data_IF_056652743819
#
_entry.id   IF_056652743819
#
_cell.length_a   1.000
_cell.length_b   1.000
_cell.length_c   1.000
_cell.angle_alpha   90.00
_cell.angle_beta   90.00
_cell.angle_gamma   90.00
#
_symmetry.space_group_name_H-M   'P 1'
#
loop_
_entity.id
_entity.type
_entity.pdbx_description
1 polymer ?
#
# COMPACT_ATOMS: atom_id res chain seq x y z
N UNK A 1 70.60 22.36 -29.43
CA UNK A 1 69.24 21.47 -30.22
C UNK A 1 68.91 20.78 -28.81
N UNK A 2 67.63 21.52 -28.28
CA UNK A 2 67.35 21.02 -27.16
C UNK A 2 65.66 20.49 -27.15
N UNK A 3 65.37 18.82 -27.28
CA UNK A 3 64.30 18.37 -27.44
C UNK A 3 63.49 18.89 -26.28
N UNK A 4 62.19 19.47 -26.82
CA UNK A 4 61.06 19.29 -25.54
C UNK A 4 60.19 18.59 -25.66
N UNK A 5 60.52 17.11 -24.58
CA UNK A 5 59.30 16.47 -24.34
C UNK A 5 58.45 16.84 -23.77
N UNK A 6 56.84 17.18 -24.49
CA UNK A 6 55.96 17.17 -24.32
C UNK A 6 55.02 16.40 -23.63
N UNK A 7 55.24 15.76 -22.56
CA UNK A 7 53.95 15.20 -21.76
C UNK A 7 52.87 15.39 -21.80
N UNK A 8 52.07 14.95 -22.76
CA UNK A 8 50.46 14.71 -22.52
C UNK A 8 50.20 14.26 -21.31
N UNK A 9 49.88 14.54 -20.42
CA UNK A 9 49.17 14.48 -19.27
C UNK A 9 47.65 14.19 -19.70
N UNK A 10 47.39 12.43 -19.45
CA UNK A 10 45.87 12.18 -19.46
C UNK A 10 45.13 12.56 -18.99
N UNK A 11 44.18 12.85 -18.99
CA UNK A 11 43.17 13.04 -17.79
C UNK A 11 43.01 12.87 -16.98
N UNK A 12 42.94 13.21 -15.92
CA UNK A 12 43.26 12.59 -14.70
C UNK A 12 42.04 12.25 -14.34
N UNK A 13 41.97 10.70 -14.62
CA UNK A 13 40.53 10.00 -14.21
C UNK A 13 40.07 9.98 -12.69
N UNK A 14 38.70 10.78 -12.32
CA UNK A 14 38.19 11.02 -11.19
C UNK A 14 38.44 9.62 -10.36
N UNK A 15 38.79 9.80 -8.98
CA UNK A 15 38.77 8.51 -8.07
C UNK A 15 37.25 7.50 -8.34
N UNK A 16 37.41 6.42 -8.19
CA UNK A 16 36.10 5.50 -8.41
C UNK A 16 35.06 6.19 -7.31
N UNK A 17 34.10 6.61 -7.40
CA UNK A 17 32.84 7.10 -6.59
C UNK A 17 32.49 5.94 -5.70
N UNK A 18 32.50 6.30 -4.65
CA UNK A 18 32.25 4.79 -3.68
C UNK A 18 30.73 5.17 -3.94
N UNK A 19 29.89 3.89 -3.97
CA UNK A 19 28.32 3.66 -3.56
C UNK A 19 28.08 4.26 -2.11
N UNK A 20 28.56 4.30 -1.36
CA UNK A 20 28.45 4.88 0.27
C UNK A 20 28.44 6.95 -0.03
N UNK A 21 29.30 6.58 -0.96
CA UNK A 21 29.13 8.51 -1.18
C UNK A 21 27.72 9.09 -1.79
N UNK A 22 27.20 8.00 -2.72
CA UNK A 22 25.96 8.19 -3.46
C UNK A 22 24.60 8.41 -2.53
N UNK A 23 24.78 7.86 -1.26
CA UNK A 23 23.73 7.55 -0.39
C UNK A 23 23.69 8.49 0.44
N UNK A 24 24.90 9.30 1.33
CA UNK A 24 25.08 10.50 1.60
C UNK A 24 24.82 11.51 1.10
N UNK A 25 25.13 11.87 0.04
CA UNK A 25 24.72 12.89 -1.02
C UNK A 25 23.14 12.89 -1.37
N UNK A 26 22.74 11.75 -1.27
CA UNK A 26 21.20 12.02 -1.48
C UNK A 26 20.26 12.49 -0.53
N UNK A 27 21.35 11.75 0.78
CA UNK A 27 20.17 12.15 2.49
C UNK A 27 20.84 13.63 2.83
N UNK A 28 21.82 14.34 2.00
CA UNK A 28 21.86 15.80 2.64
C UNK A 28 21.25 16.58 1.56
N UNK A 29 20.18 16.07 0.99
CA UNK A 29 19.17 17.11 -0.44
C UNK A 29 18.40 18.05 0.72
N UNK A 30 17.91 19.09 0.54
CA UNK A 30 17.27 19.61 1.32
C UNK A 30 15.39 19.74 0.78
N UNK A 31 14.57 19.76 1.79
CA UNK A 31 13.35 19.28 1.14
C UNK A 31 12.75 20.70 0.67
N UNK A 32 12.68 20.50 -0.87
CA UNK A 32 12.65 21.56 -2.24
C UNK A 32 11.32 20.90 -2.80
N UNK A 33 10.95 21.82 -3.56
CA UNK A 33 9.68 21.62 -4.58
C UNK A 33 10.64 20.59 -5.29
N UNK A 34 11.36 20.26 -5.96
CA UNK A 34 12.16 18.98 -6.85
C UNK A 34 11.95 17.50 -6.13
N UNK A 35 12.38 17.75 -4.67
CA UNK A 35 11.80 16.36 -3.85
C UNK A 35 10.68 16.08 -3.59
N UNK A 36 9.81 17.16 -3.28
CA UNK A 36 8.24 17.10 -3.13
C UNK A 36 7.73 16.60 -4.33
N UNK A 37 8.20 16.70 -5.53
CA UNK A 37 7.66 16.38 -6.72
C UNK A 37 7.62 14.99 -6.84
N UNK A 38 8.94 14.40 -6.45
CA UNK A 38 8.72 13.13 -6.90
C UNK A 38 8.38 12.36 -5.95
N UNK A 39 8.35 12.87 -4.36
CA UNK A 39 7.39 11.93 -3.31
C UNK A 39 5.79 12.08 -4.59
N UNK A 40 5.23 13.30 -4.65
CA UNK A 40 3.59 12.95 -5.32
C UNK A 40 3.85 12.24 -6.60
N UNK A 41 4.85 11.99 -7.46
CA UNK A 41 4.63 11.04 -8.85
C UNK A 41 4.89 10.24 -7.98
N UNK A 42 5.42 9.81 -7.45
CA UNK A 42 5.32 8.14 -6.62
C UNK A 42 3.98 7.71 -5.90
N UNK A 43 3.49 9.01 -5.13
CA UNK A 43 2.41 9.09 -4.43
C UNK A 43 0.96 8.72 -5.59
N UNK A 44 0.87 9.20 -6.52
CA UNK A 44 -0.02 9.16 -7.92
C UNK A 44 -0.16 7.33 -8.21
N UNK A 45 1.04 6.82 -8.03
CA UNK A 45 1.49 5.32 -8.65
C UNK A 45 0.36 4.50 -7.30
N UNK A 46 0.87 5.02 -6.35
CA UNK A 46 0.12 4.22 -4.92
C UNK A 46 -1.45 4.45 -4.76
N UNK A 47 -1.75 5.63 -5.65
CA UNK A 47 -3.52 6.29 -5.58
C UNK A 47 -3.70 5.03 -6.85
N UNK A 48 -3.61 4.94 -7.73
CA UNK A 48 -3.95 4.03 -8.43
C UNK A 48 -4.08 2.65 -8.36
N UNK A 49 -3.13 1.93 -7.72
CA UNK A 49 -3.11 0.60 -6.99
C UNK A 49 -3.77 0.89 -6.05
N UNK A 50 -4.42 1.87 -4.69
CA UNK A 50 -5.23 2.02 -4.13
C UNK A 50 -6.85 1.71 -4.80
N UNK A 51 -7.07 2.44 -5.71
CA UNK A 51 -8.36 2.47 -6.89
C UNK A 51 -8.60 1.21 -7.06
N UNK A 52 -7.80 0.24 -7.52
CA UNK A 52 -7.69 -1.15 -8.35
C UNK A 52 -8.14 -2.01 -6.90
N UNK A 53 -7.48 -1.46 -5.88
CA UNK A 53 -7.53 -2.50 -4.78
C UNK A 53 -8.75 -2.65 -4.12
N UNK A 54 -9.45 -1.44 -4.01
CA UNK A 54 -10.95 -1.01 -3.50
C UNK A 54 -12.02 -1.14 -4.53
N UNK A 55 -11.53 -0.90 -5.61
CA UNK A 55 -13.30 -0.74 -6.59
C UNK A 55 -13.67 -1.79 -6.60
N UNK A 56 -13.46 -2.99 -5.44
CA UNK A 56 -14.01 -4.32 -5.82
C UNK A 56 -14.95 -4.89 -5.13
N UNK A 57 -14.93 -3.78 -4.07
CA UNK A 57 -16.33 -3.42 -3.08
C UNK A 57 -17.42 -2.53 -3.79
N UNK A 58 -16.77 -1.14 -4.40
CA UNK A 58 -17.82 -0.71 -4.89
C UNK A 58 -18.62 -1.07 -6.53
N UNK A 59 -18.10 -1.73 -6.95
CA UNK A 59 -18.79 -2.32 -8.47
C UNK A 59 -19.30 -3.93 -8.27
N UNK A 60 -19.17 -4.34 -7.35
CA UNK A 60 -19.92 -5.61 -6.82
C UNK A 60 -21.37 -5.92 -6.68
N UNK A 61 -22.28 -4.55 -6.11
CA UNK A 61 -23.41 -4.57 -6.92
C UNK A 61 -23.80 -4.63 -8.16
N UNK A 62 -22.98 -3.78 -8.98
CA UNK A 62 -23.10 -3.46 -10.59
C UNK A 62 -22.98 -5.13 -11.12
N UNK A 63 -22.55 -5.94 -10.43
CA UNK A 63 -21.44 -7.50 -11.24
C UNK A 63 -23.10 -7.87 -10.83
N UNK A 64 -23.32 -8.29 -9.76
CA UNK A 64 -24.52 -9.04 -8.82
C UNK A 64 -25.42 -8.83 -9.83
N UNK A 65 -25.97 -6.92 -10.20
CA UNK A 65 -27.01 -6.76 -10.85
C UNK A 65 -26.96 -7.47 -12.54
N UNK A 66 -25.83 -7.26 -13.15
CA UNK A 66 -25.55 -7.61 -14.26
C UNK A 66 -25.59 -9.20 -14.86
N UNK A 67 -25.87 -9.82 -13.54
CA UNK A 67 -26.40 -11.24 -13.58
C UNK A 67 -24.91 -11.95 -14.11
N UNK A 68 -23.88 -11.26 -14.10
CA UNK A 68 -21.96 -12.08 -14.03
C UNK A 68 -21.44 -12.92 -13.09
N UNK A 69 -21.94 -11.83 -11.93
CA UNK A 69 -21.78 -12.61 -10.15
C UNK A 69 -23.30 -13.13 -9.77
N UNK A 70 -23.39 -14.13 -9.48
CA UNK A 70 -24.41 -14.75 -8.88
C UNK A 70 -24.03 -15.73 -7.53
N UNK A 71 -24.95 -16.10 -6.89
CA UNK A 71 -24.71 -16.84 -5.56
C UNK A 71 -24.78 -18.28 -5.55
N UNK A 72 -24.37 -18.62 -7.38
CA UNK A 72 -24.65 -20.19 -7.84
C UNK A 72 -23.25 -19.98 -9.14
N UNK A 73 -22.94 -19.13 -9.30
CA UNK A 73 -21.43 -19.37 -10.35
C UNK A 73 -20.58 -19.47 -9.53
N UNK A 74 -19.70 -20.43 -10.16
CA UNK A 74 -18.78 -20.87 -9.41
C UNK A 74 -17.52 -20.72 -9.92
N UNK A 75 -16.24 -19.85 -9.24
CA UNK A 75 -15.54 -19.37 -9.23
C UNK A 75 -14.20 -19.86 -8.61
N UNK A 76 -13.14 -19.70 -9.19
CA UNK A 76 -11.50 -19.88 -8.49
C UNK A 76 -12.18 -20.89 -7.54
N UNK A 77 -11.41 -21.73 -6.90
CA UNK A 77 -11.61 -22.60 -5.52
C UNK A 77 -12.50 -22.94 -5.15
N UNK A 78 -13.89 -23.22 -6.32
CA UNK A 78 -15.08 -23.40 -5.91
C UNK A 78 -16.13 -22.76 -5.49
N UNK A 79 -15.81 -20.88 -4.95
CA UNK A 79 -16.03 -20.15 -4.12
C UNK A 79 -17.03 -19.40 -5.13
N UNK A 80 -18.22 -18.97 -4.48
CA UNK A 80 -19.45 -18.02 -5.13
C UNK A 80 -19.00 -16.76 -5.01
N UNK A 81 -19.82 -15.75 -6.16
CA UNK A 81 -20.47 -14.55 -6.40
C UNK A 81 -19.10 -13.62 -5.87
N UNK A 82 -19.01 -12.53 -5.37
CA UNK A 82 -18.56 -11.22 -4.92
C UNK A 82 -17.49 -11.93 -4.26
N UNK A 83 -17.21 -12.77 -3.35
CA UNK A 83 -16.16 -13.34 -2.73
C UNK A 83 -15.34 -14.22 -3.71
N UNK A 84 -15.62 -14.66 -4.68
CA UNK A 84 -14.64 -15.01 -5.26
C UNK A 84 -13.87 -13.90 -6.75
N UNK A 85 -14.51 -13.02 -6.46
CA UNK A 85 -14.01 -11.55 -7.43
C UNK A 85 -12.76 -11.08 -6.99
N UNK A 86 -12.96 -10.72 -5.20
CA UNK A 86 -11.94 -10.69 -4.29
C UNK A 86 -10.88 -11.40 -4.07
N UNK A 87 -11.16 -12.87 -3.78
CA UNK A 87 -10.42 -13.76 -3.55
C UNK A 87 -9.37 -13.69 -4.97
N UNK A 88 -9.75 -13.54 -5.98
CA UNK A 88 -8.80 -13.19 -7.30
C UNK A 88 -8.07 -12.84 -7.15
N UNK A 89 -8.16 -11.38 -6.91
CA UNK A 89 -7.96 -10.44 -6.89
C UNK A 89 -6.62 -10.57 -5.53
N UNK A 90 -6.96 -10.64 -4.66
CA UNK A 90 -5.82 -11.11 -3.80
C UNK A 90 -4.79 -12.31 -3.59
N UNK A 91 -5.15 -13.02 -4.21
CA UNK A 91 -4.45 -14.33 -4.76
C UNK A 91 -3.44 -13.94 -5.82
N UNK A 92 -3.38 -13.12 -6.72
CA UNK A 92 -2.95 -12.74 -7.88
C UNK A 92 -1.71 -11.67 -7.22
N UNK A 93 -2.17 -10.88 -6.26
CA UNK A 93 -1.50 -9.84 -4.88
C UNK A 93 0.02 -10.81 -4.60
N UNK A 94 -0.65 -11.35 -4.18
CA UNK A 94 0.29 -12.39 -2.99
C UNK A 94 1.40 -13.44 -3.82
N UNK A 95 0.97 -13.89 -5.04
CA UNK A 95 2.09 -14.33 -5.72
C UNK A 95 3.10 -13.16 -6.59
N UNK A 96 2.29 -12.11 -6.90
CA UNK A 96 2.95 -11.00 -7.69
C UNK A 96 4.38 -10.61 -6.33
N UNK A 97 3.10 -10.76 -5.43
CA UNK A 97 4.57 -10.24 -4.21
C UNK A 97 5.70 -10.84 -4.31
N UNK A 98 4.97 -12.22 -3.95
CA UNK A 98 6.49 -13.01 -3.62
C UNK A 98 6.68 -13.63 -4.62
N UNK A 99 6.55 -13.96 -5.69
CA UNK A 99 7.21 -14.21 -7.20
C UNK A 99 8.29 -13.52 -7.90
N UNK A 100 7.62 -11.57 -7.98
CA UNK A 100 7.96 -10.82 -8.14
C UNK A 100 8.80 -9.80 -7.95
N UNK A 101 8.55 -10.28 -6.19
CA UNK A 101 9.43 -9.12 -5.47
C UNK A 101 11.15 -8.60 -6.14
N UNK A 102 11.90 -10.17 -6.40
CA UNK A 102 12.98 -10.09 -7.10
C UNK A 102 13.12 -8.74 -8.42
N UNK A 103 11.79 -8.83 -8.65
CA UNK A 103 12.37 -8.48 -10.57
C UNK A 103 12.56 -6.62 -10.23
N UNK A 104 12.47 -6.10 -9.41
CA UNK A 104 12.42 -4.79 -9.18
C UNK A 104 14.29 -4.66 -8.54
N UNK A 105 14.73 -5.70 -8.02
CA UNK A 105 16.39 -5.64 -7.31
C UNK A 105 17.02 -6.21 -8.97
N UNK A 106 16.39 -6.84 -9.91
CA UNK A 106 17.10 -7.09 -11.06
C UNK A 106 17.46 -6.09 -12.20
N UNK A 107 15.67 -5.67 -12.43
CA UNK A 107 15.63 -4.82 -13.68
C UNK A 107 15.38 -3.37 -13.09
N UNK A 108 15.79 -2.94 -12.17
CA UNK A 108 15.28 -1.25 -11.55
C UNK A 108 14.02 -0.76 -11.24
N UNK A 109 13.98 0.20 -10.54
CA UNK A 109 12.52 0.48 -9.66
C UNK A 109 12.31 1.00 -10.88
N UNK A 110 12.74 1.86 -11.67
CA UNK A 110 11.76 2.56 -12.83
C UNK A 110 10.93 1.97 -13.71
N UNK A 111 11.99 1.01 -13.84
CA UNK A 111 11.45 -0.11 -15.02
C UNK A 111 10.01 -0.69 -14.46
N UNK A 112 10.35 -1.54 -13.36
CA UNK A 112 9.33 -2.33 -12.74
C UNK A 112 8.30 -1.62 -11.87
N UNK A 113 7.95 -0.47 -11.82
CA UNK A 113 7.06 0.60 -11.63
C UNK A 113 6.14 1.09 -12.76
N UNK A 114 6.73 1.23 -13.96
CA UNK A 114 6.33 1.61 -15.27
C UNK A 114 5.50 0.48 -15.74
N UNK A 115 6.59 -0.92 -15.75
CA UNK A 115 5.71 -2.18 -16.55
C UNK A 115 4.48 -2.84 -15.73
N UNK A 116 4.61 -2.78 -14.37
CA UNK A 116 3.32 -3.06 -13.15
C UNK A 116 2.17 -2.60 -13.90
N UNK A 117 2.49 -0.87 -13.81
CA UNK A 117 1.25 -0.53 -13.81
C UNK A 117 0.62 -0.38 -15.25
N UNK A 118 1.12 -0.69 -16.05
CA UNK A 118 0.69 -0.70 -17.74
C UNK A 118 0.22 -2.31 -17.86
N UNK A 119 0.83 -3.08 -17.01
CA UNK A 119 0.61 -4.80 -16.90
C UNK A 119 -0.91 -4.48 -16.36
N UNK A 120 -1.56 -4.03 -15.23
CA UNK A 120 -2.85 -4.22 -14.46
C UNK A 120 -4.03 -3.41 -14.96
N UNK A 121 -3.50 -2.41 -15.63
CA UNK A 121 -3.85 -1.32 -16.59
C UNK A 121 -4.25 -2.32 -18.11
N UNK A 122 -3.27 -2.90 -18.27
CA UNK A 122 -4.26 -3.79 -19.73
C UNK A 122 -4.99 -4.64 -18.92
N UNK A 123 -4.87 -5.25 -18.12
CA UNK A 123 -5.49 -6.90 -17.47
C UNK A 123 -6.95 -6.36 -17.39
N UNK A 124 -7.01 -4.54 -16.67
CA UNK A 124 -8.16 -4.09 -16.14
C UNK A 124 -9.16 -3.62 -17.40
N UNK A 125 -8.30 -3.38 -18.78
CA UNK A 125 -9.60 -3.15 -19.77
C UNK A 125 -9.73 -4.30 -20.00
N UNK A 126 -8.95 -5.38 -20.41
CA UNK A 126 -9.63 -6.53 -20.75
C UNK A 126 -10.54 -7.12 -20.36
N UNK A 127 -10.40 -6.83 -18.59
CA UNK A 127 -11.33 -7.55 -17.77
C UNK A 127 -12.62 -7.11 -18.19
N UNK A 128 -12.83 -5.55 -17.89
CA UNK A 128 -13.95 -4.62 -18.35
C UNK A 128 -15.22 -4.60 -19.04
N UNK A 129 -14.28 -6.02 -20.28
CA UNK A 129 -15.36 -6.84 -21.77
C UNK A 129 -15.35 -7.96 -21.28
N UNK A 130 -15.71 -8.56 -20.54
CA UNK A 130 -15.71 -10.01 -19.56
C UNK A 130 -17.08 -9.79 -19.55
N UNK A 131 -18.07 -10.64 -20.13
CA UNK A 131 -19.36 -11.73 -19.58
C UNK A 131 -19.67 -12.66 -18.88
N UNK A 132 -18.30 -13.29 -18.65
CA UNK A 132 -18.42 -14.43 -17.89
C UNK A 132 -17.60 -14.11 -16.57
N UNK A 133 -18.09 -15.07 -15.19
CA UNK A 133 -17.67 -15.01 -14.25
C UNK A 133 -16.06 -15.62 -13.80
N UNK A 134 -16.04 -16.63 -14.89
CA UNK A 134 -14.51 -17.18 -15.13
C UNK A 134 -13.76 -16.11 -15.68
N UNK A 135 -14.40 -15.74 -16.83
CA UNK A 135 -12.68 -14.59 -17.37
C UNK A 135 -12.71 -13.44 -16.46
N UNK A 136 -14.10 -13.00 -16.22
CA UNK A 136 -14.10 -11.64 -15.01
C UNK A 136 -12.74 -12.00 -13.93
N UNK A 137 -12.85 -12.96 -12.99
CA UNK A 137 -11.89 -13.69 -12.04
C UNK A 137 -10.74 -14.11 -12.66
N UNK A 138 -10.28 -14.71 -13.78
CA UNK A 138 -9.21 -14.80 -14.57
C UNK A 138 -8.23 -13.42 -14.85
N UNK A 139 -9.22 -12.70 -15.48
CA UNK A 139 -8.57 -11.32 -15.27
C UNK A 139 -8.30 -10.09 -13.74
N UNK A 140 -9.18 -10.58 -13.16
CA UNK A 140 -8.83 -10.23 -11.88
C UNK A 140 -7.82 -10.49 -11.03
N UNK A 141 -7.26 -11.63 -11.22
CA UNK A 141 -6.45 -12.38 -10.98
C UNK A 141 -5.07 -11.78 -11.49
N UNK A 142 -5.22 -11.98 -12.58
CA UNK A 142 -3.99 -11.10 -13.97
C UNK A 142 -3.26 -9.67 -13.29
N UNK A 143 -4.48 -8.93 -12.79
CA UNK A 143 -4.16 -7.77 -12.44
C UNK A 143 -3.90 -7.42 -10.97
N UNK A 144 -4.63 -8.50 -10.22
CA UNK A 144 -4.00 -8.77 -8.90
C UNK A 144 -2.36 -9.29 -8.79
N UNK A 145 -1.70 -9.75 -9.83
CA UNK A 145 -0.44 -10.18 -10.57
C UNK A 145 0.95 -8.60 -10.19
N UNK A 146 0.10 -8.04 -11.47
CA UNK A 146 0.59 -6.62 -11.52
C UNK A 146 0.36 -5.65 -10.31
N UNK A 147 -0.49 -5.68 -9.61
CA UNK A 147 -0.61 -5.12 -8.30
C UNK A 147 0.68 -5.04 -7.36
N UNK A 148 0.29 -6.35 -6.76
CA UNK A 148 1.60 -7.34 -6.42
C UNK A 148 2.55 -6.57 -6.25
N UNK A 149 3.72 -6.56 -7.22
CA UNK A 149 4.73 -5.98 -7.87
C UNK A 149 4.69 -5.29 -7.83
N UNK A 150 3.72 -3.86 -8.30
CA UNK A 150 3.87 -2.64 -7.75
C UNK A 150 3.93 -2.07 -6.24
N UNK A 151 3.37 -2.50 -5.47
CA UNK A 151 3.07 -2.54 -4.00
C UNK A 151 4.33 -2.64 -3.05
N UNK A 152 5.52 -3.54 -3.64
CA UNK A 152 6.38 -3.48 -3.03
C UNK A 152 7.86 -2.74 -3.98
N UNK A 153 7.47 -2.48 -4.96
CA UNK A 153 8.48 -1.06 -5.92
C UNK A 153 7.92 0.05 -5.38
N UNK A 154 7.02 0.68 -4.94
CA UNK A 154 6.57 2.14 -4.82
C UNK A 154 7.29 2.14 -3.33
N UNK A 155 7.06 1.46 -2.04
CA UNK A 155 7.83 1.46 -1.11
C UNK A 155 9.50 1.76 -1.04
N UNK A 156 9.99 1.00 -1.13
CA UNK A 156 11.53 0.91 -1.51
C UNK A 156 11.70 2.49 -2.56
N UNK A 157 10.99 2.17 -3.67
CA UNK A 157 11.53 3.26 -4.50
C UNK A 157 11.64 4.57 -3.85
N UNK A 158 10.55 4.71 -3.06
CA UNK A 158 10.36 6.22 -2.18
C UNK A 158 11.48 5.86 -0.85
N UNK A 159 12.01 4.85 -0.69
CA UNK A 159 12.89 5.10 0.84
C UNK A 159 14.27 5.20 -0.08
N UNK A 160 14.56 4.91 -1.46
CA UNK A 160 16.11 5.19 -2.01
C UNK A 160 16.13 6.44 -2.55
N UNK A 161 14.62 7.03 -3.05
CA UNK A 161 15.12 8.15 -3.74
C UNK A 161 14.66 9.86 -3.11
N UNK A 162 14.13 9.49 -1.51
CA UNK A 162 14.12 10.56 -0.83
C UNK A 162 15.06 10.42 0.53
N UNK A 163 15.24 11.73 0.62
CA UNK A 163 16.54 12.00 1.47
C UNK A 163 16.03 11.57 3.10
N UNK A 164 16.81 10.83 4.37
CA UNK A 164 16.19 10.54 5.05
C UNK A 164 15.68 11.12 6.60
N UNK A 165 16.06 12.58 6.52
CA UNK A 165 15.13 13.56 7.10
C UNK A 165 13.37 13.95 6.82
N UNK A 166 13.07 13.75 5.38
CA UNK A 166 12.01 13.80 5.34
C UNK A 166 11.10 12.33 5.30
N UNK A 167 11.95 11.11 5.17
CA UNK A 167 11.35 9.71 4.67
C UNK A 167 10.16 9.51 4.96
N UNK A 168 9.99 9.87 7.14
CA UNK A 168 9.06 9.45 7.00
C UNK A 168 7.22 10.42 6.88
N UNK A 169 7.63 11.44 6.55
CA UNK A 169 7.18 12.84 5.80
C UNK A 169 6.14 12.18 4.11
N UNK A 170 7.31 11.77 3.86
CA UNK A 170 6.92 11.35 2.19
C UNK A 170 6.03 9.89 2.49
N UNK A 171 6.31 9.35 2.79
CA UNK A 171 5.22 8.04 3.12
C UNK A 171 3.64 8.16 3.71
N UNK A 172 3.78 9.69 5.01
CA UNK A 172 2.47 10.14 5.36
C UNK A 172 1.74 10.66 4.64
N UNK A 173 2.66 11.10 3.24
CA UNK A 173 2.19 12.06 2.04
C UNK A 173 1.48 10.88 1.23
N UNK A 174 2.53 10.13 0.55
CA UNK A 174 1.87 8.56 0.00
C UNK A 174 0.99 8.50 0.42
N UNK A 175 0.76 7.52 1.79
CA UNK A 175 -0.37 7.45 2.37
C UNK A 175 -1.67 8.02 2.02
N UNK A 176 -1.45 8.96 2.27
CA UNK A 176 -2.46 10.65 2.06
C UNK A 176 -3.34 10.59 1.03
N UNK A 177 -2.57 10.69 -0.23
CA UNK A 177 -2.90 10.81 -1.72
C UNK A 177 -2.94 9.64 -2.51
N UNK A 178 -2.78 8.45 -1.61
CA UNK A 178 -2.87 7.18 -2.26
C UNK A 178 -4.72 6.98 -1.44
N UNK A 179 -5.05 7.33 -0.35
CA UNK A 179 -6.30 6.96 0.33
C UNK A 179 -7.55 8.19 -0.41
N UNK A 180 -6.64 8.95 -1.08
CA UNK A 180 -8.02 9.60 -2.43
C UNK A 180 -8.79 9.00 -2.96
N UNK A 181 -7.75 8.02 -3.26
CA UNK A 181 -8.78 7.01 -4.50
C UNK A 181 -10.07 6.54 -3.95
N UNK A 182 -10.14 6.00 -2.60
CA UNK A 182 -11.05 5.75 -1.63
C UNK A 182 -12.44 6.48 -2.23
N UNK A 183 -12.64 7.78 -1.95
CA UNK A 183 -13.67 8.30 -1.85
C UNK A 183 -14.07 8.95 -3.61
N UNK A 184 -12.59 8.79 -4.48
CA UNK A 184 -13.03 8.93 -5.95
C UNK A 184 -13.39 7.35 -6.24
N UNK A 185 -13.09 6.29 -5.85
CA UNK A 185 -13.67 4.78 -6.78
C UNK A 185 -15.49 5.10 -6.22
N UNK A 186 -15.26 5.42 -5.07
CA UNK A 186 -16.96 4.99 -4.09
C UNK A 186 -17.57 6.21 -4.85
N UNK A 187 -17.61 7.54 -5.00
CA UNK A 187 -18.54 8.29 -5.90
C UNK A 187 -18.73 7.83 -7.35
N UNK A 188 -17.22 7.96 -8.45
CA UNK A 188 -17.68 7.23 -9.24
C UNK A 188 -18.63 5.97 -9.48
N UNK A 189 -18.70 5.25 -8.43
CA UNK A 189 -19.57 3.65 -8.41
C UNK A 189 -20.62 4.13 -8.51
N UNK A 190 -20.51 5.51 -7.04
CA UNK A 190 -22.35 5.80 -6.79
C UNK A 190 -22.95 6.64 -8.15
N UNK A 191 -22.49 7.09 -8.70
CA UNK A 191 -22.87 7.74 -9.66
C UNK A 191 -22.68 6.71 -11.46
N UNK A 192 -22.09 5.87 -11.32
CA UNK A 192 -22.02 5.02 -12.42
C UNK A 192 -22.95 3.78 -12.48
N UNK A 193 -22.76 2.78 -11.34
CA UNK A 193 -23.33 1.45 -11.21
C UNK A 193 -24.50 0.97 -11.45
N UNK A 194 -25.45 2.49 -10.85
CA UNK A 194 -27.08 2.24 -11.15
C UNK A 194 -27.38 2.40 -12.15
N UNK A 195 -26.63 2.73 -13.01
CA UNK A 195 -27.03 3.17 -14.72
C UNK A 195 -26.08 2.10 -15.73
N UNK A 196 -26.50 2.45 -16.90
CA UNK A 196 -26.23 2.05 -18.02
C UNK A 196 -25.60 2.82 -18.85
N UNK A 197 -24.36 3.65 -18.49
CA UNK A 197 -23.99 5.17 -19.55
C UNK A 197 -23.36 4.60 -21.14
N UNK A 198 -24.20 4.38 -22.04
CA UNK A 198 -23.54 4.42 -23.45
C UNK A 198 -23.94 3.11 -23.95
N UNK A 199 -25.30 1.84 -22.96
CA UNK A 199 -24.83 0.46 -23.11
C UNK A 199 -24.75 -0.26 -22.61
N UNK A 200 -23.57 0.15 -21.93
CA UNK A 200 -22.39 -0.05 -21.04
C UNK A 200 -23.04 -0.55 -19.21
N UNK A 201 -22.57 -1.63 -18.64
CA UNK A 201 -22.68 -1.55 -17.12
C UNK A 201 -22.30 -0.81 -16.88
N UNK A 202 -22.50 0.51 -15.77
CA UNK A 202 -22.17 1.33 -14.90
C UNK A 202 -20.80 0.70 -14.42
N UNK A 203 -20.90 -0.17 -13.73
CA UNK A 203 -19.23 -0.92 -13.30
C UNK A 203 -18.06 -0.90 -14.36
N UNK A 204 -17.80 -1.00 -15.14
CA UNK A 204 -17.25 -1.29 -16.24
C UNK A 204 -17.04 -0.46 -17.16
N UNK A 205 -17.64 1.12 -16.45
CA UNK A 205 -16.53 2.35 -16.60
C UNK A 205 -15.89 2.57 -14.89
N UNK A 206 -16.84 2.19 -13.89
CA UNK A 206 -15.82 2.35 -12.73
C UNK A 206 -14.54 1.73 -13.67
N UNK A 207 -14.35 0.64 -14.00
CA UNK A 207 -13.08 -0.23 -14.10
C UNK A 207 -12.33 0.70 -15.62
N UNK A 208 -12.59 1.11 -16.32
CA UNK A 208 -12.51 1.87 -17.57
C UNK A 208 -11.39 3.13 -16.78
N UNK A 209 -12.62 3.96 -16.02
CA UNK A 209 -12.22 5.31 -15.62
C UNK A 209 -10.39 4.68 -14.72
N UNK A 210 -10.46 3.79 -13.86
CA UNK A 210 -9.37 3.87 -13.00
C UNK A 210 -8.13 3.28 -13.97
N UNK A 211 -8.42 2.58 -15.27
CA UNK A 211 -7.40 2.10 -16.36
C UNK A 211 -6.75 3.70 -16.97
N UNK A 212 -7.69 4.85 -16.80
CA UNK A 212 -7.03 5.48 -17.10
C UNK A 212 -5.47 6.24 -16.58
N UNK A 213 -5.34 5.46 -15.42
CA UNK A 213 -3.96 5.47 -14.96
C UNK A 213 -2.87 5.34 -15.81
N UNK A 214 -2.77 4.55 -16.64
CA UNK A 214 -1.82 4.28 -18.32
C UNK A 214 -1.47 5.77 -18.64
N UNK A 215 -2.47 6.58 -18.69
CA UNK A 215 -2.07 7.88 -19.32
C UNK A 215 -1.19 8.59 -18.88
N UNK A 216 -1.14 8.63 -17.53
CA UNK A 216 -0.06 9.12 -16.68
C UNK A 216 1.29 8.76 -16.11
N UNK A 217 1.23 7.03 -16.71
CA UNK A 217 2.19 6.43 -16.51
C UNK A 217 3.48 6.97 -17.24
N UNK A 218 3.20 7.33 -18.91
CA UNK A 218 4.42 8.33 -19.82
C UNK A 218 4.47 9.37 -18.90
N UNK A 219 3.97 10.15 -18.36
CA UNK A 219 4.25 11.36 -17.63
C UNK A 219 5.59 11.16 -16.35
N UNK A 220 4.75 10.25 -15.86
CA UNK A 220 5.67 9.68 -14.59
C UNK A 220 6.80 9.17 -14.84
N UNK A 221 7.01 8.32 -15.98
CA UNK A 221 8.23 7.46 -16.27
C UNK A 221 9.23 8.88 -16.67
N UNK A 222 8.52 10.03 -17.31
CA UNK A 222 9.51 10.86 -18.06
C UNK A 222 10.18 11.61 -16.88
N UNK A 223 9.52 11.99 -15.72
CA UNK A 223 9.92 12.77 -15.00
C UNK A 223 11.11 11.59 -13.40
N UNK A 224 10.56 10.50 -13.54
CA UNK A 224 11.37 10.08 -12.38
C UNK A 224 12.46 9.64 -12.75
N UNK A 225 13.91 9.30 -12.08
CA UNK A 225 14.72 9.01 -12.42
C UNK A 225 15.04 7.72 -11.67
N UNK A 226 15.25 6.69 -12.46
CA UNK A 226 15.98 5.65 -12.00
C UNK A 226 16.72 5.88 -10.46
N UNK A 227 16.75 4.70 -9.34
CA UNK A 227 17.38 5.01 -8.23
C UNK A 227 18.87 4.58 -7.80
N UNK A 228 19.21 5.98 -7.53
CA UNK A 228 20.47 6.24 -7.68
C UNK A 228 21.57 4.95 -6.57
N UNK A 229 20.59 4.84 -5.65
CA UNK A 229 21.08 3.59 -4.88
C UNK A 229 21.09 2.23 -5.32
N UNK A 230 20.44 2.35 -6.13
CA UNK A 230 20.06 0.59 -6.56
C UNK A 230 21.22 0.57 -7.75
N UNK A 231 21.53 1.66 -8.83
CA UNK A 231 22.12 1.75 -9.74
C UNK A 231 23.76 1.30 -8.98
N UNK A 232 24.19 2.56 -7.67
CA UNK A 232 25.45 2.04 -7.13
C UNK A 232 25.43 0.58 -6.88
N UNK A 233 24.82 0.14 -6.11
CA UNK A 233 24.40 -1.21 -5.61
C UNK A 233 24.76 -2.10 -6.95
N UNK A 234 24.31 -1.88 -7.87
CA UNK A 234 24.44 -2.90 -9.39
C UNK A 234 25.90 -2.15 -9.77
N UNK A 235 26.52 -1.62 -9.35
CA UNK A 235 28.06 -1.32 -9.98
C UNK A 235 28.33 -0.28 -11.27
N UNK A 236 26.60 0.38 -11.51
CA UNK A 236 26.53 1.53 -12.39
C UNK A 236 26.65 2.73 -12.12
N UNK A 237 27.93 2.94 -11.22
CA UNK A 237 28.08 4.08 -10.09
C UNK A 237 28.22 5.26 -11.35
N UNK A 238 28.62 5.05 -12.19
CA UNK A 238 28.71 6.46 -13.10
C UNK A 238 27.33 6.85 -13.53
N UNK A 239 26.26 6.12 -14.10
CA UNK A 239 25.12 6.12 -14.07
C UNK A 239 24.28 7.09 -12.93
N UNK A 240 24.64 6.56 -11.76
CA UNK A 240 24.06 6.99 -10.49
C UNK A 240 24.78 7.98 -9.75
N UNK A 241 25.75 8.26 -10.58
CA UNK A 241 26.67 9.71 -10.23
C UNK A 241 26.02 11.05 -11.09
N UNK A 242 26.02 10.68 -12.53
CA UNK A 242 24.91 11.15 -13.13
C UNK A 242 23.20 11.91 -12.84
N UNK A 243 22.36 11.00 -12.50
CA UNK A 243 21.63 11.26 -11.75
C UNK A 243 21.47 12.28 -10.71
N UNK A 244 22.86 12.13 -9.77
CA UNK A 244 22.75 12.75 -8.80
C UNK A 244 23.36 13.99 -8.84
N UNK A 245 24.63 14.27 -9.69
CA UNK A 245 24.58 15.57 -9.95
C UNK A 245 22.99 16.62 -11.02
N UNK A 246 22.65 15.63 -11.63
CA UNK A 246 21.39 16.15 -11.91
C UNK A 246 20.12 16.72 -10.88
N UNK A 247 20.34 16.04 -10.09
CA UNK A 247 19.46 15.70 -8.54
C UNK A 247 19.87 16.94 -8.12
N UNK A 248 21.32 17.07 -7.76
CA UNK A 248 21.90 18.09 -6.23
C UNK A 248 21.80 19.77 -7.57
N UNK A 249 21.56 19.50 -8.83
CA UNK A 249 22.05 20.79 -9.73
C UNK A 249 20.29 21.51 -9.48
N UNK A 250 19.40 20.79 -9.50
CA UNK A 250 17.98 21.29 -9.62
C UNK A 250 17.72 21.87 -8.14
N UNK A 251 17.97 21.15 -7.38
CA UNK A 251 18.18 21.55 -5.72
C UNK A 251 18.74 22.83 -5.63
N UNK A 252 19.81 22.83 -5.84
CA UNK A 252 20.97 23.92 -5.57
C UNK A 252 20.42 25.45 -6.18
N UNK A 253 19.15 25.12 -7.29
CA UNK A 253 19.32 26.41 -7.56
C UNK A 253 17.64 26.91 -6.44
N UNK A 254 16.92 25.94 -6.31
CA UNK A 254 15.57 25.57 -5.51
C UNK A 254 16.18 26.44 -4.36
N UNK A 255 17.16 26.01 -3.74
CA UNK A 255 17.61 26.08 -2.22
C UNK A 255 18.43 27.46 -1.99
N UNK A 256 18.53 28.61 -3.11
CA UNK A 256 19.35 29.40 -3.43
C UNK A 256 20.51 29.44 -2.51
N UNK A 257 21.69 28.45 -1.71
CA UNK A 257 22.68 28.12 -1.75
C UNK A 257 23.31 27.36 -1.91
N UNK A 258 24.61 26.92 -1.42
CA UNK A 258 25.25 25.49 -1.35
C UNK A 258 24.77 24.60 -1.12
N UNK A 259 24.98 23.53 -1.40
CA UNK A 259 24.66 22.33 -0.38
C UNK A 259 25.34 21.89 0.60
N UNK A 260 25.07 21.65 1.94
CA UNK A 260 26.05 21.08 2.67
C UNK A 260 26.93 20.13 2.63
N UNK A 261 28.07 19.81 3.36
CA UNK A 261 28.78 18.53 2.40
C UNK A 261 27.91 17.60 3.05
N UNK A 262 28.63 16.26 2.12
CA UNK A 262 27.96 14.89 2.68
C UNK A 262 28.12 14.32 3.88
N UNK A 263 27.74 13.82 4.70
CA UNK A 263 28.21 13.40 5.94
C UNK A 263 28.62 12.03 5.42
N UNK A 264 29.59 11.70 6.32
CA UNK A 264 30.68 10.84 6.25
C UNK A 264 30.14 9.16 5.89
N UNK A 265 30.24 8.54 5.28
CA UNK A 265 29.64 7.31 4.97
C UNK A 265 29.46 6.57 6.49
N UNK A 266 28.22 5.80 6.35
CA UNK A 266 27.79 5.11 7.75
C UNK A 266 28.48 3.19 6.90
N UNK A 267 29.14 3.01 7.91
CA UNK A 267 29.24 1.26 7.47
C UNK A 267 28.01 0.55 7.24
N UNK A 268 27.49 0.22 5.79
CA UNK A 268 26.71 -0.78 6.23
C UNK A 268 26.56 -1.63 6.89
N UNK A 269 25.74 -2.27 7.58
CA UNK A 269 25.53 -3.34 8.69
C UNK A 269 25.28 -4.39 7.79
N UNK A 270 26.14 -5.44 8.51
CA UNK A 270 26.10 -6.48 7.80
C UNK A 270 24.52 -7.37 7.81
N UNK A 271 24.18 -7.83 6.80
CA UNK A 271 22.82 -8.33 6.09
C UNK A 271 22.73 -9.56 7.67
N UNK A 272 21.82 -9.19 8.17
CA UNK A 272 21.34 -10.22 9.46
C UNK A 272 20.51 -11.59 8.42
N UNK A 273 20.95 -12.94 8.97
CA UNK A 273 20.17 -14.09 8.46
C UNK A 273 18.25 -14.36 8.92
N UNK A 274 17.90 -14.35 8.00
CA UNK A 274 16.13 -14.95 7.90
C UNK A 274 15.99 -15.80 9.42
N UNK A 275 17.36 -16.66 9.86
CA UNK A 275 16.74 -17.31 11.01
C UNK A 275 17.15 -16.56 12.28
N UNK A 276 17.19 -15.19 11.97
CA UNK A 276 17.85 -14.16 13.33
C UNK A 276 16.62 -13.76 13.87
N UNK A 277 15.69 -13.81 12.82
CA UNK A 277 14.27 -13.37 13.64
C UNK A 277 13.40 -14.58 14.36
N UNK A 278 14.07 -15.53 14.31
CA UNK A 278 13.35 -16.60 14.96
C UNK A 278 14.54 -16.71 16.68
N UNK A 279 15.47 -15.94 16.77
CA UNK A 279 15.97 -16.33 18.20
C UNK A 279 15.51 -14.78 19.01
N UNK A 280 15.57 -14.85 20.25
CA UNK A 280 15.14 -14.36 21.48
C UNK A 280 15.78 -12.80 21.25
N UNK A 281 15.05 -11.61 21.48
CA UNK A 281 13.73 -11.48 21.43
C UNK A 281 12.83 -11.23 20.27
N UNK A 282 13.28 -11.38 19.34
CA UNK A 282 12.77 -11.18 17.76
C UNK A 282 11.82 -12.29 17.44
N UNK A 283 11.99 -13.69 18.03
CA UNK A 283 10.64 -14.41 17.75
C UNK A 283 9.49 -14.26 18.17
N UNK A 284 9.10 -13.74 19.70
CA UNK A 284 7.98 -13.19 19.87
C UNK A 284 7.74 -12.29 19.77
N UNK A 285 8.54 -11.13 18.85
CA UNK A 285 7.68 -9.94 18.01
C UNK A 285 7.19 -9.96 16.59
N UNK A 286 8.35 -11.28 16.12
CA UNK A 286 7.78 -12.08 14.26
C UNK A 286 6.65 -12.82 15.06
N UNK A 287 6.33 -13.60 15.83
CA UNK A 287 4.67 -13.97 16.38
C UNK A 287 3.71 -13.30 16.28
N UNK A 288 4.12 -12.26 17.66
CA UNK A 288 3.04 -11.34 17.75
C UNK A 288 2.59 -10.65 16.48
N UNK A 289 3.23 -10.09 15.80
CA UNK A 289 3.05 -8.88 14.27
C UNK A 289 2.39 -10.09 13.26
N UNK A 290 3.18 -11.48 13.10
CA UNK A 290 2.66 -12.67 12.20
C UNK A 290 1.11 -13.04 12.68
N UNK A 291 0.24 -12.52 14.02
CA UNK A 291 -1.02 -12.98 14.68
C UNK A 291 -1.38 -11.61 14.19
N UNK A 292 -0.75 -9.96 14.47
CA UNK A 292 -1.81 -9.32 14.41
C UNK A 292 -2.03 -9.40 12.74
N UNK A 293 -1.02 -9.69 11.95
CA UNK A 293 -1.01 -9.15 10.14
C UNK A 293 -2.18 -9.73 9.80
N UNK A 294 -2.54 -11.18 10.39
CA UNK A 294 -3.36 -12.26 9.64
C UNK A 294 -4.71 -11.58 10.26
N UNK A 295 -4.97 -10.93 11.61
CA UNK A 295 -6.27 -10.83 11.91
C UNK A 295 -6.73 -9.68 11.88
N UNK A 296 -5.63 -8.14 11.53
CA UNK A 296 -6.15 -7.09 11.40
C UNK A 296 -6.94 -6.75 9.98
N UNK A 297 -6.17 -7.68 9.14
CA UNK A 297 -6.50 -7.81 7.27
C UNK A 297 -8.13 -7.99 7.47
N UNK A 298 -8.72 -9.03 8.42
CA UNK A 298 -9.92 -9.37 8.09
C UNK A 298 -10.73 -8.10 8.83
N UNK A 299 -10.63 -7.11 9.58
CA UNK A 299 -11.02 -6.11 10.18
C UNK A 299 -10.87 -5.20 9.17
N UNK A 300 -9.82 -4.34 8.17
CA UNK A 300 -9.60 -3.64 7.30
C UNK A 300 -10.18 -3.86 5.60
N UNK A 301 -9.98 -5.08 5.44
CA UNK A 301 -10.70 -5.40 3.63
C UNK A 301 -11.89 -5.90 3.85
N UNK A 302 -12.38 -6.38 5.22
CA UNK A 302 -13.63 -6.64 5.64
C UNK A 302 -14.45 -5.86 5.70
N UNK A 303 -14.09 -4.76 6.25
CA UNK A 303 -15.15 -3.55 6.21
C UNK A 303 -15.13 -2.89 4.62
N UNK A 304 -14.10 -2.33 4.13
CA UNK A 304 -13.72 -1.50 2.79
C UNK A 304 -13.97 -2.33 1.94
N UNK A 305 -14.14 -3.32 1.97
CA UNK A 305 -14.56 -4.30 0.47
C UNK A 305 -16.08 -4.72 0.34
N UNK A 306 -16.60 -5.02 1.75
CA UNK A 306 -17.89 -5.03 1.94
C UNK A 306 -19.34 -4.42 2.26
N UNK A 307 -19.07 -2.83 2.51
CA UNK A 307 -20.01 -1.96 2.52
C UNK A 307 -20.75 -2.21 2.11
N UNK A 308 -20.99 -1.92 0.66
CA UNK A 308 -21.96 -1.75 0.22
C UNK A 308 -23.30 -3.13 -0.10
N UNK A 309 -21.98 -4.36 -0.10
CA UNK A 309 -22.79 -5.43 0.05
C UNK A 309 -23.61 -5.60 1.16
N UNK A 310 -22.81 -5.44 2.67
CA UNK A 310 -23.42 -5.13 3.83
C UNK A 310 -24.89 -4.61 3.90
N UNK A 311 -24.52 -3.00 3.53
CA UNK A 311 -25.74 -2.47 3.33
C UNK A 311 -27.18 -2.73 2.79
N UNK A 312 -26.69 -3.58 1.24
CA UNK A 312 -27.57 -3.70 1.04
C UNK A 312 -28.14 -5.34 1.39
N UNK A 313 -27.70 -5.91 1.99
CA UNK A 313 -28.09 -7.53 2.82
C UNK A 313 -28.94 -6.40 3.79
N UNK A 314 -28.54 -5.29 4.46
CA UNK A 314 -29.88 -4.77 5.74
C UNK A 314 -30.56 -4.44 5.29
N UNK A 315 -31.04 -4.00 3.68
CA UNK A 315 -32.32 -4.13 2.80
C UNK A 315 -31.86 -2.43 2.04
N UNK A 316 -30.93 -1.79 2.62
CA UNK A 316 -30.62 -0.76 1.57
C UNK A 316 -30.50 -0.93 0.29
N UNK A 317 -31.39 0.37 -0.44
CA UNK A 317 -31.15 0.13 -2.06
C UNK A 317 -29.45 0.27 -2.64
N UNK A 318 -29.51 -0.17 -4.25
CA UNK A 318 -27.76 -0.46 -4.59
C UNK A 318 -27.63 1.45 -4.07
N UNK A 319 -28.72 2.22 -5.03
CA UNK A 319 -28.16 3.56 -5.02
C UNK A 319 -27.94 4.08 -3.75
N UNK A 320 -28.72 4.39 -2.74
CA UNK A 320 -28.51 4.55 -1.06
C UNK A 320 -27.15 4.14 -0.79
N UNK A 321 -27.15 2.64 -1.20
CA UNK A 321 -25.87 2.00 -0.25
C UNK A 321 -24.64 2.35 -1.09
N UNK A 322 -24.47 2.55 -2.28
CA UNK A 322 -23.09 3.60 -2.87
C UNK A 322 -23.19 4.98 -2.04
N UNK A 323 -23.97 5.87 -2.11
CA UNK A 323 -24.76 7.07 -1.76
C UNK A 323 -23.71 7.11 0.05
N UNK A 324 -24.03 5.56 0.49
CA UNK A 324 -23.58 6.44 2.01
C UNK A 324 -21.97 5.70 2.36
N UNK A 325 -22.11 4.56 1.32
CA UNK A 325 -20.64 4.05 0.94
C UNK A 325 -19.32 5.47 0.61
N UNK A 326 -19.57 6.73 -0.35
CA UNK A 326 -19.09 7.44 -0.76
C UNK A 326 -18.98 8.78 0.05
N UNK A 327 -19.66 8.51 1.18
CA UNK A 327 -19.93 9.62 2.47
C UNK A 327 -18.63 9.22 2.87
N UNK A 328 -18.96 7.85 3.92
CA UNK A 328 -18.13 6.86 4.33
C UNK A 328 -16.58 7.30 3.71
N UNK A 329 -16.38 6.79 2.59
CA UNK A 329 -15.25 6.95 2.26
C UNK A 329 -14.37 8.09 2.29
N UNK A 330 -14.91 9.47 2.29
CA UNK A 330 -14.47 10.66 2.80
C UNK A 330 -13.24 10.84 3.93
N UNK A 331 -13.49 9.72 4.63
CA UNK A 331 -12.90 9.90 6.12
C UNK A 331 -11.53 9.09 5.70
N UNK A 332 -11.45 8.11 4.75
CA UNK A 332 -10.43 7.64 4.26
C UNK A 332 -8.80 8.79 4.07
N UNK A 333 -9.06 9.26 3.32
CA UNK A 333 -7.37 10.44 3.32
C UNK A 333 -6.93 10.90 4.66
N UNK A 334 -8.31 10.87 5.06
CA UNK A 334 -8.11 12.03 6.74
C UNK A 334 -7.57 10.74 7.80
N UNK A 335 -7.49 9.59 8.06
CA UNK A 335 -6.68 8.64 8.91
C UNK A 335 -5.82 8.50 9.18
N UNK A 336 -4.77 8.66 7.81
CA UNK A 336 -3.47 8.75 7.97
C UNK A 336 -2.69 10.31 8.43
N UNK A 337 -3.51 11.27 8.17
CA UNK A 337 -2.94 12.75 8.47
C UNK A 337 -3.40 12.30 10.15
N UNK A 338 -4.69 12.51 10.42
CA UNK A 338 -4.77 11.97 11.96
C UNK A 338 -3.17 11.36 12.91
N UNK A 339 -3.38 10.19 12.09
CA UNK A 339 -2.48 9.12 12.69
C UNK A 339 -0.69 9.85 12.51
N UNK A 340 -0.40 10.63 11.65
CA UNK A 340 1.01 11.39 11.68
C UNK A 340 1.24 12.49 13.05
N UNK A 341 -0.37 13.14 13.00
CA UNK A 341 -0.86 13.67 14.34
C UNK A 341 -0.38 13.06 15.60
N UNK A 342 -1.08 11.84 16.04
CA UNK A 342 -1.17 11.03 16.59
C UNK A 342 0.54 10.55 16.72
N UNK A 343 0.86 10.48 16.02
CA UNK A 343 1.77 8.90 16.71
C UNK A 343 3.42 9.73 17.07
N UNK A 344 3.28 10.48 17.27
CA UNK A 344 4.57 11.07 17.86
C UNK A 344 4.04 11.71 19.41
N UNK A 345 2.63 11.87 19.67
CA UNK A 345 2.16 12.00 20.96
C UNK A 345 1.98 10.86 21.72
N UNK A 346 1.40 10.02 21.43
CA UNK A 346 0.84 8.58 21.88
C UNK A 346 1.86 7.61 21.46
N UNK A 347 1.79 6.77 22.35
CA UNK A 347 2.57 5.11 23.00
C UNK A 347 1.44 4.39 21.21
N UNK A 348 2.69 4.06 20.04
CA UNK A 348 2.01 3.17 19.15
C UNK A 348 1.10 2.03 19.43
N UNK A 349 1.53 1.53 20.35
CA UNK A 349 1.10 -0.06 21.16
C UNK A 349 -0.48 0.58 21.23
N UNK A 350 -0.51 1.55 22.26
CA UNK A 350 -1.80 1.83 22.71
C UNK A 350 -2.52 2.86 21.99
N UNK A 351 -2.57 3.35 20.89
CA UNK A 351 -3.08 3.78 19.80
C UNK A 351 -3.78 2.48 18.95
N UNK A 352 -2.84 1.46 18.36
CA UNK A 352 -3.62 0.34 17.91
C UNK A 352 -4.47 -0.35 18.60
N UNK A 353 -4.30 -0.54 19.81
CA UNK A 353 -5.34 -1.33 20.62
C UNK A 353 -6.78 -0.67 20.77
N UNK A 354 -6.49 1.05 21.04
CA UNK A 354 -7.20 1.83 20.75
C UNK A 354 -8.31 1.87 19.94
N UNK A 355 -7.61 1.92 18.70
CA UNK A 355 -8.45 1.99 17.08
C UNK A 355 -8.58 0.22 16.98
N UNK A 356 -8.10 -0.15 17.22
CA UNK A 356 -9.14 -1.96 17.02
C UNK A 356 -10.17 -1.73 18.15
N UNK A 357 -10.31 -1.30 18.92
CA UNK A 357 -11.56 -0.88 20.56
C UNK A 357 -12.43 -0.58 19.49
N UNK A 358 -11.66 1.19 18.86
CA UNK A 358 -13.09 1.25 18.57
C UNK A 358 -13.32 0.83 17.22
N UNK A 359 -12.92 -0.09 16.25
CA UNK A 359 -13.53 -0.87 14.93
C UNK A 359 -14.58 -1.98 15.94
N UNK A 360 -14.31 -2.88 17.04
CA UNK A 360 -15.36 -3.31 17.74
C UNK A 360 -16.58 -2.70 17.88
N UNK A 361 -16.50 -1.45 18.72
CA UNK A 361 -17.87 -0.86 19.01
C UNK A 361 -18.50 -0.35 17.64
N UNK A 362 -17.61 0.21 16.52
CA UNK A 362 -18.63 0.91 16.05
C UNK A 362 -19.01 0.04 14.92
N UNK A 363 -18.40 -0.99 14.87
CA UNK A 363 -18.97 -2.55 13.86
C UNK A 363 -19.86 -3.17 14.31
N UNK A 364 -19.67 -3.73 15.69
CA UNK A 364 -21.29 -3.93 16.10
C UNK A 364 -22.43 -3.06 16.14
N UNK A 365 -22.07 -1.55 16.53
CA UNK A 365 -23.30 -0.46 16.08
C UNK A 365 -23.72 -0.56 14.94
N UNK A 366 -23.03 -0.67 14.18
CA UNK A 366 -23.09 -0.48 12.56
C UNK A 366 -24.31 -1.83 12.07
N UNK A 367 -24.08 -3.06 12.83
CA UNK A 367 -24.47 -4.06 12.42
C UNK A 367 -26.27 -3.98 12.81
N UNK A 368 -26.66 -3.36 13.26
CA UNK A 368 -27.32 -3.34 14.54
C UNK A 368 -28.73 -2.04 14.41
N UNK A 369 -28.16 -1.09 13.30
CA UNK A 369 -28.34 0.01 12.97
C UNK A 369 -29.21 -0.13 11.56
N UNK A 370 -30.20 0.51 10.83
CA UNK A 370 -30.67 0.69 10.29
C UNK A 370 -30.73 1.98 9.12
N UNK A 371 -30.87 3.09 10.33
CA UNK A 371 -30.77 4.92 10.23
C UNK A 371 -29.40 5.25 9.64
N UNK A 372 -30.08 5.64 8.54
CA UNK A 372 -29.20 5.88 7.71
C UNK A 372 -27.29 6.85 8.40
N UNK A 373 -28.62 8.30 9.03
CA UNK A 373 -27.20 8.78 10.05
C UNK A 373 -26.03 8.23 10.44
N UNK A 374 -26.76 7.41 11.23
CA UNK A 374 -26.26 6.59 12.42
C UNK A 374 -24.99 5.24 11.64
N UNK A 375 -25.82 5.16 10.20
CA UNK A 375 -24.76 4.09 9.43
C UNK A 375 -23.35 4.99 8.96
N UNK A 376 -24.14 5.91 8.33
CA UNK A 376 -22.69 7.12 8.11
C UNK A 376 -21.15 7.83 9.04
N UNK A 377 -22.37 7.68 10.40
CA UNK A 377 -21.44 8.32 11.75
C UNK A 377 -20.50 7.17 11.62
N UNK A 378 -21.46 6.00 12.14
CA UNK A 378 -20.08 4.59 12.36
C UNK A 378 -19.91 4.49 11.30
N UNK A 379 -19.84 4.13 10.52
CA UNK A 379 -18.79 4.28 9.10
C UNK A 379 -17.35 4.75 8.61
N UNK A 380 -17.87 5.83 9.31
CA UNK A 380 -16.98 7.11 8.97
C UNK A 380 -15.57 6.77 10.62
N UNK A 381 -16.10 6.17 11.48
CA UNK A 381 -15.83 5.84 12.53
C UNK A 381 -14.88 4.80 12.41
N UNK A 382 -15.44 3.68 11.72
CA UNK A 382 -14.89 1.87 11.31
C UNK A 382 -13.59 3.11 10.46
N UNK A 383 -13.94 3.41 9.46
CA UNK A 383 -13.00 3.96 8.60
C UNK A 383 -11.64 4.42 8.99
N UNK A 384 -11.58 5.83 9.89
CA UNK A 384 -10.91 6.45 10.80
C UNK A 384 -9.78 5.75 11.55
N UNK A 385 -11.18 4.66 12.39
CA UNK A 385 -10.14 3.96 13.18
C UNK A 385 -9.31 2.89 12.57
N UNK A 386 -9.93 2.60 11.59
CA UNK A 386 -8.72 0.94 10.45
C UNK A 386 -7.57 2.04 9.76
N UNK A 387 -7.83 3.36 9.40
CA UNK A 387 -6.59 4.08 8.93
C UNK A 387 -5.43 4.59 9.34
N UNK A 388 -5.49 4.58 10.75
CA UNK A 388 -5.21 5.20 11.37
C UNK A 388 -4.15 4.43 12.50
N UNK A 389 -5.47 3.00 13.02
CA UNK A 389 -4.48 1.88 13.07
C UNK A 389 -3.33 1.35 11.92
N UNK A 390 -3.75 1.22 10.57
CA UNK A 390 -2.75 1.08 9.97
C UNK A 390 -1.15 1.78 9.38
N UNK A 391 -1.65 3.21 9.57
CA UNK A 391 -0.52 4.20 9.77
C UNK A 391 0.22 3.38 11.63
N UNK A 392 -0.40 3.43 12.29
CA UNK A 392 0.24 3.50 13.26
C UNK A 392 1.09 1.83 13.60
N UNK A 393 0.44 0.60 12.99
CA UNK A 393 1.25 -0.70 12.94
C UNK A 393 2.41 -0.34 11.53
N UNK A 394 2.13 0.29 10.75
CA UNK A 394 3.64 0.43 9.72
C UNK A 394 4.31 0.78 10.31
N UNK A 395 4.53 2.04 10.95
CA UNK A 395 5.30 2.13 11.98
C UNK A 395 6.18 1.41 12.77
N UNK A 396 5.34 0.92 13.83
CA UNK A 396 5.47 -0.11 14.52
C UNK A 396 6.08 -1.34 14.53
N UNK A 397 5.93 -1.97 13.16
CA UNK A 397 6.55 -3.39 12.90
C UNK A 397 7.87 -2.94 12.44
N UNK A 398 7.88 -1.21 11.74
CA UNK A 398 9.60 -1.08 11.64
C UNK A 398 10.42 -0.65 12.88
N UNK A 399 9.90 -0.51 14.22
CA UNK A 399 10.63 -0.08 14.71
C UNK A 399 10.94 -1.34 15.97
N UNK A 400 10.51 -2.60 15.60
CA UNK A 400 10.29 -3.90 16.30
C UNK A 400 11.81 -4.63 15.66
N UNK A 401 12.51 -4.75 15.07
CA UNK A 401 13.36 -4.92 14.34
C UNK A 401 14.68 -4.03 13.79
N UNK A 402 15.94 -4.60 14.02
CA UNK A 402 17.08 -4.16 14.24
C UNK A 402 16.95 -3.95 12.69
N UNK A 403 18.03 -3.12 11.88
CA UNK A 403 18.67 -2.51 10.96
C UNK A 403 18.76 -3.84 10.00
N UNK A 404 20.33 -4.60 10.83
CA UNK A 404 19.96 -5.91 10.16
C UNK A 404 19.20 -6.75 9.10
N UNK A 405 18.17 -6.76 10.18
CA UNK A 405 16.94 -7.95 9.74
C UNK A 405 15.64 -7.59 9.41
N UNK A 406 15.18 -5.57 10.03
CA UNK A 406 14.47 -5.29 9.42
C UNK A 406 13.27 -5.61 7.88
N UNK A 407 14.23 -5.72 7.10
CA UNK A 407 13.58 -5.52 5.63
C UNK A 407 12.61 -6.68 5.51
N UNK A 408 13.75 -7.89 5.80
CA UNK A 408 13.46 -9.58 5.86
C UNK A 408 12.39 -9.33 6.96
N UNK A 409 12.35 -9.52 8.11
CA UNK A 409 11.06 -9.86 9.13
C UNK A 409 9.82 -8.73 8.93
N UNK A 410 10.07 -7.73 8.41
CA UNK A 410 8.61 -6.43 7.89
C UNK A 410 8.43 -7.33 6.20
N UNK A 411 8.83 -7.96 5.57
CA UNK A 411 8.31 -8.03 4.42
C UNK A 411 7.67 -9.69 4.87
N UNK A 412 8.37 -10.74 5.90
CA UNK A 412 7.69 -11.88 6.20
C UNK A 412 6.80 -11.91 7.29
N UNK A 413 6.35 -10.77 8.12
CA UNK A 413 4.97 -10.67 8.70
C UNK A 413 4.22 -9.66 8.27
N UNK A 414 4.28 -8.94 7.04
CA UNK A 414 3.43 -8.29 6.17
C UNK A 414 2.89 -9.31 5.24
N UNK A 415 3.40 -10.00 4.97
CA UNK A 415 3.59 -11.00 4.01
C UNK A 415 1.85 -12.12 4.20
N UNK A 416 2.07 -12.08 5.24
CA UNK A 416 0.71 -13.11 5.82
C UNK A 416 -1.01 -12.36 5.77
N UNK A 417 -0.65 -10.73 6.29
CA UNK A 417 -1.98 -9.96 5.48
C UNK A 417 -2.00 -10.23 4.21
N UNK A 418 -1.44 -10.61 3.19
CA UNK A 418 -2.09 -10.96 2.17
C UNK A 418 -2.62 -12.13 1.87
N UNK A 419 -2.12 -13.19 2.64
CA UNK A 419 -2.34 -14.74 2.10
C UNK A 419 -3.49 -14.48 3.70
N UNK A 420 -4.02 -13.83 4.78
CA UNK A 420 -5.15 -13.89 4.89
C UNK A 420 -6.48 -13.24 4.02
N UNK A 421 -5.71 -11.95 3.37
CA UNK A 421 -6.70 -11.78 2.54
C UNK A 421 -7.95 -12.41 1.83
N UNK A 422 -7.14 -13.46 0.70
CA UNK A 422 -7.89 -14.23 0.32
C UNK A 422 -8.68 -14.88 1.30
N UNK A 423 -8.46 -15.54 2.33
CA UNK A 423 -9.10 -16.50 2.80
C UNK A 423 -10.28 -15.48 3.13
N UNK A 424 -9.92 -14.24 3.98
CA UNK A 424 -11.00 -13.44 4.74
C UNK A 424 -12.35 -13.30 4.01
N UNK A 425 -12.11 -13.30 2.88
CA UNK A 425 -13.03 -13.03 1.35
C UNK A 425 -14.05 -13.79 1.61
N UNK A 426 -13.81 -15.26 1.87
CA UNK A 426 -14.59 -16.60 2.09
C UNK A 426 -14.84 -16.64 3.51
N UNK A 427 -14.89 -16.56 4.25
CA UNK A 427 -15.00 -16.66 5.22
C UNK A 427 -16.33 -15.47 5.77
N UNK A 428 -16.02 -14.30 5.43
CA UNK A 428 -16.93 -13.50 5.17
C UNK A 428 -18.09 -13.72 4.30
N UNK A 429 -17.85 -14.46 3.29
CA UNK A 429 -19.15 -14.56 2.45
C UNK A 429 -19.89 -15.42 3.38
N UNK A 430 -19.56 -16.88 3.62
CA UNK A 430 -19.61 -17.67 4.25
C UNK A 430 -20.97 -17.46 5.38
N UNK A 431 -19.75 -16.39 6.32
CA UNK A 431 -20.74 -15.94 7.49
C UNK A 431 -21.93 -14.99 7.06
N UNK A 432 -21.95 -14.13 5.93
CA UNK A 432 -23.08 -13.01 5.65
C UNK A 432 -23.85 -14.17 5.41
N UNK A 433 -23.61 -15.42 4.60
CA UNK A 433 -25.10 -16.06 4.13
C UNK A 433 -25.83 -17.09 5.39
N UNK A 434 -24.79 -17.19 6.56
CA UNK A 434 -25.25 -17.88 7.67
C UNK A 434 -25.82 -17.21 8.50
N UNK A 435 -25.14 -16.33 9.18
CA UNK A 435 -25.40 -15.32 10.23
C UNK A 435 -25.63 -13.91 9.90
N UNK A 436 -25.66 -13.64 8.77
CA UNK A 436 -26.46 -11.92 8.03
C UNK A 436 -25.12 -11.29 8.50
N UNK A 437 -25.41 -9.71 8.55
CA UNK A 437 -24.37 -8.98 8.79
C UNK A 437 -24.00 -8.43 10.13
N UNK A 438 -24.60 -8.71 11.40
CA UNK A 438 -24.29 -8.95 12.69
C UNK A 438 -23.21 -9.79 12.45
N UNK A 439 -23.63 -10.99 12.38
CA UNK A 439 -22.08 -12.58 12.00
C UNK A 439 -20.99 -11.84 11.16
N UNK A 440 -20.87 -11.41 10.66
CA UNK A 440 -19.76 -10.35 9.94
C UNK A 440 -19.35 -9.67 10.60
N UNK A 441 -19.84 -8.82 11.35
CA UNK A 441 -19.44 -7.53 12.42
C UNK A 441 -18.90 -8.26 13.94
N UNK A 442 -19.45 -9.24 13.95
CA UNK A 442 -18.99 -10.36 15.43
C UNK A 442 -17.96 -10.86 14.50
N UNK A 443 -17.75 -11.50 13.57
CA UNK A 443 -16.50 -11.92 13.10
C UNK A 443 -15.25 -11.22 13.05
N UNK A 444 -15.04 -10.07 12.74
CA UNK A 444 -14.15 -8.79 12.57
C UNK A 444 -13.95 -8.51 13.56
N UNK A 445 -15.20 -8.16 14.67
CA UNK A 445 -14.83 -8.16 16.37
C UNK A 445 -14.22 -8.98 17.38
N UNK A 446 -14.11 -10.16 16.62
CA UNK A 446 -13.55 -11.60 17.27
C UNK A 446 -12.09 -11.50 16.64
N UNK A 447 -11.66 -11.08 15.39
CA UNK A 447 -10.44 -10.61 15.06
C UNK A 447 -9.52 -9.53 15.48
N UNK A 448 -10.33 -8.56 16.09
CA UNK A 448 -9.78 -7.45 16.78
C UNK A 448 -9.61 -7.37 17.94
N UNK A 449 -10.74 -8.68 18.51
CA UNK A 449 -9.95 -8.98 19.74
C UNK A 449 -8.38 -9.69 20.57
N UNK A 450 -8.50 -10.64 19.16
CA UNK A 450 -7.27 -11.16 18.92
C UNK A 450 -5.79 -9.83 18.72
N UNK A 451 -6.32 -9.09 18.07
CA UNK A 451 -5.09 -8.32 17.78
C UNK A 451 -5.11 -7.17 18.91
N UNK A 452 -5.99 -6.45 19.95
CA UNK A 452 -6.00 -6.02 21.11
C UNK A 452 -4.52 -7.18 21.67
N UNK A 453 -5.20 -8.02 22.32
CA UNK A 453 -4.56 -8.98 23.29
C UNK A 453 -3.21 -9.78 22.53
N UNK A 454 -3.05 -10.07 21.20
CA UNK A 454 -1.86 -10.24 20.95
C UNK A 454 -0.33 -8.68 21.31
N UNK A 455 -0.98 -7.44 20.28
CA UNK A 455 -0.21 -6.03 20.66
C UNK A 455 -0.34 -6.11 22.17
N UNK A 456 -1.48 -5.89 22.60
CA UNK A 456 -1.76 -5.18 24.29
C UNK A 456 -0.86 -6.04 25.22
N UNK A 457 -0.52 -7.12 24.86
CA UNK A 457 0.11 -8.62 26.03
C UNK A 457 1.73 -8.30 25.78
N UNK A 458 1.77 -9.24 24.11
CA UNK A 458 3.19 -9.07 23.77
C UNK A 458 3.79 -7.98 23.26
N UNK A 459 3.38 -7.17 23.13
CA UNK A 459 3.85 -5.96 22.48
C UNK A 459 4.73 -4.83 23.35
N UNK A 460 6.11 -4.61 22.82
CA UNK A 460 6.74 -3.54 23.80
C UNK A 460 6.37 -2.58 23.12
N UNK A 461 6.97 -1.72 24.26
CA UNK A 461 6.42 -0.22 24.23
C UNK A 461 7.62 0.88 23.35
N UNK A 462 7.71 1.45 22.15
CA UNK A 462 8.54 1.86 21.26
C UNK A 462 8.75 3.39 21.38
N UNK A 463 8.16 4.09 22.01
CA UNK A 463 8.02 5.60 21.71
C UNK A 463 8.86 6.19 23.14
N UNK A 464 9.88 6.95 21.98
CA UNK A 464 10.99 7.42 23.37
C UNK A 464 12.61 6.28 23.28
N UNK A 465 12.22 4.98 22.89
CA UNK A 465 13.37 4.06 22.66
C UNK A 465 13.95 4.26 21.63
N UNK A 466 15.42 4.44 21.91
CA UNK A 466 16.39 4.31 20.48
C UNK A 466 16.00 2.77 20.51
N UNK A 467 16.57 2.85 18.73
CA UNK A 467 16.17 1.51 18.05
C UNK A 467 16.84 0.52 18.01
N UNK A 468 18.00 0.90 18.62
CA UNK A 468 19.30 -0.43 19.32
C UNK A 468 18.74 -0.48 20.56
N UNK A 469 18.42 0.32 21.84
CA UNK A 469 17.67 -0.19 22.70
C UNK A 469 16.50 -1.23 22.95
N UNK A 470 15.42 -0.93 21.73
CA UNK A 470 14.43 -1.66 21.99
C UNK A 470 14.99 -3.08 21.42
N UNK A 471 15.75 -2.92 20.21
CA UNK A 471 16.60 -4.68 19.72
C UNK A 471 17.57 -5.49 21.12
N UNK A 472 17.81 -4.68 21.96
CA UNK A 472 18.38 -5.53 22.67
C UNK A 472 17.15 -5.97 24.00
#
# INVERSE_FOLDING_TARGET
>A
MASTDSLSQAPAQSPPVDPGSISARLDRLPPTRTVWKLVVLLSLGFFFELYDLLYSGYVAPGLVKSGILSATTHGLFGTTGVASFIAALFSGLFIGTIACGFLADRFGRRAIFTWSLLWYTAANVVMAFQDTAAGLNFWRFVVGLGLGVEMVTIGTYISELVPKQIRGRAFACEQAVGFVAVPVVAFLAYLLVPHAPFGLDGWRWVVLIGAHGALFVWWIRRELPESPRWLAQQGRVDEADRIMHALEAKVEVEYGRPLPPPAPAEPVPPRGSFRDMWVQPYRNRTIMMTIFNVFQTVGFYGFANWVPTLLIKQGITITSSLMYSSVIALAAPVGPLIGLVIADRFERKSVIVAMAAAIVVCGLLFSQTTVGAFLIVLGIGLTLASNIMSYSFHAYQAELFPTSIRARAVGFVYSWSRFSAIFSSFVIAAVLKGFGTFGVFAFIAGAMVIVMAAIGFMGPRTKGIALEAISK
#
